data_IF_064595850494
#
_entry.id   IF_064595850494
#
_cell.length_a   1.000
_cell.length_b   1.000
_cell.length_c   1.000
_cell.angle_alpha   90.00
_cell.angle_beta   90.00
_cell.angle_gamma   90.00
#
_symmetry.space_group_name_H-M   'P 1'
#
loop_
_entity.id
_entity.type
_entity.pdbx_description
1 polymer ?
#
# COMPACT_ATOMS: atom_id res chain seq x y z
N UNK A 1 -21.42 -8.09 3.47
CA UNK A 1 -20.44 -7.14 3.20
C UNK A 1 -18.83 -7.58 3.71
N UNK A 2 -17.92 -7.00 2.60
CA UNK A 2 -16.74 -6.97 3.13
C UNK A 2 -16.08 -5.81 3.52
N UNK A 3 -15.49 -5.44 4.03
CA UNK A 3 -14.52 -4.46 4.50
C UNK A 3 -13.42 -4.35 4.10
N UNK A 4 -12.86 -3.61 3.22
CA UNK A 4 -11.45 -3.60 2.40
C UNK A 4 -10.71 -2.02 3.37
N UNK A 5 -9.35 -2.63 3.82
CA UNK A 5 -8.74 -1.63 4.84
C UNK A 5 -7.57 -1.49 4.32
N UNK A 6 -6.95 -0.35 3.55
CA UNK A 6 -5.82 0.42 2.78
C UNK A 6 -5.26 1.21 3.70
N UNK A 7 -3.98 0.43 4.07
CA UNK A 7 -3.36 1.60 5.29
C UNK A 7 -2.23 1.54 4.21
N UNK A 8 -1.71 2.71 5.00
CA UNK A 8 -0.44 3.24 3.66
C UNK A 8 -0.02 4.51 4.22
N UNK A 9 0.93 5.11 2.86
CA UNK A 9 1.27 7.15 3.11
C UNK A 9 0.57 7.52 2.06
N UNK A 10 1.79 8.67 1.19
CA UNK A 10 0.93 9.66 0.32
C UNK A 10 0.79 8.81 -0.43
N UNK A 11 1.27 7.91 -1.35
CA UNK A 11 1.57 6.88 -2.79
C UNK A 11 0.21 6.30 -2.34
N UNK A 12 -0.40 6.02 -0.81
CA UNK A 12 -1.95 4.96 -0.50
C UNK A 12 -3.34 6.41 -0.64
N UNK A 13 -3.36 7.12 -0.20
CA UNK A 13 -3.97 8.23 0.00
C UNK A 13 -3.95 8.74 -2.04
N UNK A 14 -3.09 8.82 -2.49
CA UNK A 14 -3.25 9.38 -4.06
C UNK A 14 -2.59 10.39 -4.29
N UNK A 15 -1.84 10.56 -3.54
CA UNK A 15 -1.08 11.89 -3.79
C UNK A 15 -0.56 11.97 -5.40
N UNK A 16 -0.82 13.32 -5.94
CA UNK A 16 -0.60 13.60 -7.35
C UNK A 16 -1.04 12.92 -8.63
N UNK A 17 -2.24 12.29 -8.18
CA UNK A 17 -3.47 11.76 -8.80
C UNK A 17 -4.36 12.66 -9.13
N UNK A 18 -4.73 12.97 -10.03
CA UNK A 18 -6.13 14.13 -10.54
C UNK A 18 -7.79 13.11 -10.69
N UNK A 19 -7.50 11.73 -10.32
CA UNK A 19 -8.40 10.75 -10.49
C UNK A 19 -8.42 10.41 -8.90
N UNK A 20 -7.86 11.02 -7.69
CA UNK A 20 -7.96 10.35 -6.45
C UNK A 20 -7.48 8.96 -6.06
N UNK A 21 -6.35 8.30 -6.92
CA UNK A 21 -5.45 7.46 -6.27
C UNK A 21 -5.87 5.99 -6.85
N UNK A 22 -5.11 5.32 -7.22
CA UNK A 22 -5.23 3.75 -7.29
C UNK A 22 -6.22 3.09 -5.86
N UNK A 23 -6.41 3.32 -4.76
CA UNK A 23 -7.58 2.95 -3.81
C UNK A 23 -8.75 3.62 -4.47
N UNK A 24 -8.87 4.89 -4.93
CA UNK A 24 -9.82 4.84 -5.63
C UNK A 24 -10.35 4.50 -6.76
N UNK A 25 -9.80 4.16 -7.35
CA UNK A 25 -9.70 4.06 -9.11
C UNK A 25 -10.51 2.30 -8.66
N UNK A 26 -10.02 1.53 -7.78
CA UNK A 26 -10.37 0.20 -7.10
C UNK A 26 -11.99 0.35 -6.43
N UNK A 27 -12.37 1.33 -5.86
CA UNK A 27 -13.29 1.60 -5.09
C UNK A 27 -14.61 1.50 -6.19
N UNK A 28 -14.02 2.65 -7.40
CA UNK A 28 -15.30 2.90 -8.57
C UNK A 28 -15.26 1.21 -9.04
N UNK A 29 -14.23 0.86 -9.51
CA UNK A 29 -14.11 -0.81 -9.88
C UNK A 29 -15.25 -1.71 -9.10
N UNK A 30 -15.22 -1.95 -7.69
CA UNK A 30 -15.95 -2.60 -6.76
C UNK A 30 -17.10 -1.72 -6.88
N UNK A 31 -17.45 -0.41 -6.71
CA UNK A 31 -18.81 -0.13 -7.06
C UNK A 31 -19.60 -0.26 -7.72
N UNK A 32 -18.71 -0.24 -9.18
CA UNK A 32 -19.85 -0.61 -10.23
C UNK A 32 -19.98 -2.18 -10.52
N UNK A 33 -18.91 -3.04 -10.25
CA UNK A 33 -19.43 -4.28 -9.50
C UNK A 33 -20.47 -5.02 -8.97
N UNK A 34 -20.71 -3.89 -7.62
CA UNK A 34 -22.32 -4.04 -6.39
C UNK A 34 -23.11 -3.51 -7.72
N UNK A 35 -23.31 -2.85 -7.94
CA UNK A 35 -24.36 -2.17 -9.20
C UNK A 35 -24.61 -2.75 -10.01
N UNK A 36 -23.82 -3.61 -11.10
CA UNK A 36 -24.13 -4.83 -11.83
C UNK A 36 -24.45 -5.66 -11.87
N UNK A 37 -23.95 -6.20 -10.29
CA UNK A 37 -25.05 -7.31 -9.17
C UNK A 37 -26.44 -7.09 -8.97
N UNK A 38 -26.81 -5.99 -9.01
CA UNK A 38 -28.12 -5.61 -8.08
C UNK A 38 -27.90 -5.82 -6.56
N UNK A 39 -26.94 -5.48 -6.24
CA UNK A 39 -26.46 -5.15 -4.45
C UNK A 39 -26.55 -7.09 -4.25
N UNK A 40 -26.38 -7.62 -4.40
CA UNK A 40 -25.54 -9.10 -4.90
C UNK A 40 -24.18 -9.32 -4.23
N UNK A 41 -23.51 -8.95 -4.59
CA UNK A 41 -22.40 -8.16 -3.88
C UNK A 41 -22.38 -7.02 -2.83
N UNK A 42 -21.80 -6.69 -1.51
CA UNK A 42 -21.73 -5.82 -1.07
C UNK A 42 -20.21 -5.84 -0.34
N UNK A 43 -19.46 -4.75 -0.47
CA UNK A 43 -17.84 -4.52 -0.13
C UNK A 43 -18.11 -3.41 0.10
N UNK A 44 -17.05 -2.29 1.28
CA UNK A 44 -17.01 -0.96 1.24
C UNK A 44 -15.58 -0.83 1.32
N UNK A 45 -14.41 0.14 0.29
CA UNK A 45 -13.15 0.39 0.45
C UNK A 45 -12.73 1.51 1.08
N UNK A 46 -11.76 1.26 2.37
CA UNK A 46 -11.64 2.42 2.84
C UNK A 46 -9.92 3.12 2.64
N UNK A 47 -9.86 4.03 2.23
CA UNK A 47 -8.06 4.71 1.99
C UNK A 47 -8.41 5.47 3.43
N UNK A 48 -6.75 5.11 3.77
CA UNK A 48 -6.25 5.00 4.94
C UNK A 48 -4.72 5.15 5.02
N UNK A 49 -4.63 5.68 3.79
CA UNK A 49 -3.59 6.81 3.43
C UNK A 49 -2.79 7.82 4.34
N UNK A 50 -1.92 8.04 5.01
CA UNK A 50 -1.73 9.29 5.70
C UNK A 50 -0.13 10.03 5.08
N UNK A 51 -0.27 10.96 4.50
CA UNK A 51 1.03 11.76 3.62
C UNK A 51 2.35 11.87 4.91
N UNK A 52 3.40 11.06 4.64
CA UNK A 52 4.31 11.29 5.59
C UNK A 52 4.96 10.11 6.56
N UNK A 53 3.72 8.94 6.75
CA UNK A 53 3.17 8.14 7.50
C UNK A 53 4.34 6.91 7.41
N UNK A 54 5.49 6.46 8.14
CA UNK A 54 6.22 5.61 8.48
C UNK A 54 5.85 4.58 9.06
N UNK A 55 6.00 3.31 9.49
CA UNK A 55 5.40 1.84 9.83
C UNK A 55 5.58 2.07 11.26
N UNK A 56 6.21 3.03 12.17
CA UNK A 56 5.76 3.58 13.62
C UNK A 56 4.46 4.42 13.67
N UNK A 57 4.30 5.50 12.82
CA UNK A 57 3.32 5.68 12.89
C UNK A 57 1.71 5.22 12.33
N UNK A 58 2.22 4.54 11.26
CA UNK A 58 0.83 3.49 11.09
C UNK A 58 0.51 2.37 12.69
N UNK A 59 1.67 2.37 13.38
CA UNK A 59 1.19 1.24 14.29
C UNK A 59 0.35 2.02 15.59
N UNK A 60 0.73 3.69 15.65
CA UNK A 60 -0.25 3.91 16.63
C UNK A 60 -1.86 3.91 16.32
N UNK A 61 -2.28 3.97 14.75
CA UNK A 61 -3.39 4.33 14.36
C UNK A 61 -4.40 3.03 14.26
N UNK A 62 -3.45 2.16 13.68
CA UNK A 62 -4.03 1.00 12.61
C UNK A 62 -4.96 0.50 13.57
N UNK A 63 -4.87 -0.04 14.91
CA UNK A 63 -5.94 -0.68 15.69
C UNK A 63 -7.37 0.07 15.78
N UNK A 64 -7.61 1.10 16.42
CA UNK A 64 -8.38 2.67 16.31
C UNK A 64 -9.23 2.69 15.28
N UNK A 65 -8.45 2.39 13.85
CA UNK A 65 -9.26 2.77 12.45
C UNK A 65 -9.57 1.26 12.20
N UNK A 66 -8.87 0.12 12.51
CA UNK A 66 -9.59 -0.79 12.35
C UNK A 66 -10.90 -0.89 12.77
N UNK A 67 -10.86 -1.27 14.20
CA UNK A 67 -12.18 -0.89 15.39
C UNK A 67 -13.03 -0.06 14.67
N UNK A 68 -12.89 0.76 14.19
CA UNK A 68 -13.87 1.91 13.72
C UNK A 68 -14.82 1.48 11.85
N UNK A 69 -14.09 0.60 11.36
CA UNK A 69 -14.14 0.09 9.63
C UNK A 69 -14.53 -1.41 10.10
N UNK A 70 -13.85 -1.93 10.84
CA UNK A 70 -14.05 -3.68 10.65
C UNK A 70 -15.84 -4.52 10.87
N UNK A 71 -16.65 -3.48 10.83
CA UNK A 71 -18.50 -4.22 10.51
C UNK A 71 -18.77 -3.92 12.15
N UNK A 72 -19.67 -4.43 12.10
CA UNK A 72 -20.72 -4.73 14.00
C UNK A 72 -21.04 -6.42 14.39
N UNK A 73 -21.08 -6.83 13.05
CA UNK A 73 -22.06 -8.37 12.96
C UNK A 73 -21.17 -9.32 11.98
N UNK A 74 -19.89 -9.13 11.98
CA UNK A 74 -18.76 -10.66 11.74
C UNK A 74 -18.40 -10.37 9.86
N UNK A 75 -18.84 -8.87 9.88
CA UNK A 75 -18.35 -8.83 8.28
C UNK A 75 -16.66 -8.99 7.87
N UNK A 76 -16.90 -9.75 7.06
CA UNK A 76 -15.11 -9.92 6.80
C UNK A 76 -14.58 -8.86 6.58
N UNK A 77 -13.17 -8.39 6.87
CA UNK A 77 -12.11 -7.71 6.77
C UNK A 77 -11.01 -7.82 6.17
N UNK A 78 -10.83 -7.69 4.91
CA UNK A 78 -9.38 -7.25 4.16
C UNK A 78 -8.53 -6.34 4.27
N UNK A 79 -6.95 -6.71 5.02
CA UNK A 79 -6.15 -5.84 5.01
C UNK A 79 -5.39 -5.15 3.97
N UNK A 80 -4.86 -4.26 3.47
CA UNK A 80 -3.70 -4.09 2.73
C UNK A 80 -2.83 -3.02 3.32
N UNK A 81 -1.83 -3.62 3.37
CA UNK A 81 -0.80 -2.66 3.50
C UNK A 81 -0.02 -2.11 2.78
N UNK A 82 0.21 -0.88 2.31
CA UNK A 82 1.22 0.01 0.99
C UNK A 82 2.27 1.11 2.19
N UNK A 83 3.06 0.43 2.29
CA UNK A 83 3.63 1.62 3.61
C UNK A 83 5.39 0.91 3.48
N UNK A 84 6.48 1.92 3.90
CA UNK A 84 7.54 1.81 4.13
C UNK A 84 8.40 2.40 3.19
N UNK A 85 7.93 2.97 2.60
CA UNK A 85 8.53 4.44 1.33
C UNK A 85 9.11 5.48 1.86
N UNK A 86 8.24 5.49 3.15
CA UNK A 86 8.85 6.82 3.75
C UNK A 86 10.00 6.27 5.03
N UNK A 87 9.93 4.87 5.11
CA UNK A 87 11.16 4.21 6.17
C UNK A 87 12.37 4.74 5.88
N UNK A 88 12.36 4.10 4.15
CA UNK A 88 14.01 3.96 4.03
C UNK A 88 14.57 5.17 2.96
N UNK A 89 13.71 6.36 3.92
CA UNK A 89 14.24 7.84 3.54
C UNK A 89 16.17 7.80 4.28
N UNK A 90 16.58 8.33 3.14
CA UNK A 90 17.97 8.37 4.08
C UNK A 90 18.06 9.74 4.70
N UNK A 91 18.44 10.21 5.67
CA UNK A 91 18.78 11.51 6.38
C UNK A 91 19.95 11.77 6.30
N UNK A 92 20.48 12.97 5.81
CA UNK A 92 22.11 12.84 5.80
C UNK A 92 22.46 13.75 7.22
N UNK A 93 21.85 14.48 8.31
CA UNK A 93 21.78 14.51 9.70
C UNK A 93 21.99 13.48 10.64
N UNK A 94 21.37 12.14 10.24
CA UNK A 94 21.81 11.10 11.05
C UNK A 94 22.77 10.28 10.51
N UNK A 95 23.24 10.27 9.51
CA UNK A 95 24.16 9.50 8.06
C UNK A 95 23.53 8.06 8.25
N UNK A 96 22.37 7.85 8.03
CA UNK A 96 21.51 6.92 7.93
C UNK A 96 20.32 6.80 7.45
N UNK A 97 19.47 5.59 6.90
CA UNK A 97 17.48 5.42 6.78
C UNK A 97 17.07 6.36 8.13
N UNK A 98 16.13 6.81 8.17
CA UNK A 98 15.23 7.08 9.05
C UNK A 98 14.92 5.92 9.88
N UNK A 99 14.27 5.29 9.47
CA UNK A 99 14.34 3.82 10.27
C UNK A 99 14.83 2.69 10.13
N UNK A 100 15.42 1.82 10.55
CA UNK A 100 16.40 0.79 10.44
C UNK A 100 15.44 -0.21 9.49
N UNK A 101 16.41 -1.05 9.16
CA UNK A 101 15.83 -2.55 8.60
C UNK A 101 15.34 -3.15 9.35
N UNK A 102 16.10 -3.18 10.75
CA UNK A 102 15.89 -4.49 11.75
C UNK A 102 14.43 -3.27 12.59
N UNK A 103 14.52 -2.33 12.71
CA UNK A 103 13.11 -1.63 13.43
C UNK A 103 11.66 -1.73 12.38
N UNK A 104 12.52 -1.46 11.09
CA UNK A 104 11.08 -1.29 9.79
C UNK A 104 10.70 -3.40 9.81
N UNK A 105 11.09 -4.14 10.15
CA UNK A 105 10.82 -5.53 9.84
C UNK A 105 10.05 -5.71 11.48
N UNK A 106 10.29 -5.18 12.53
CA UNK A 106 9.91 -5.57 13.90
C UNK A 106 8.45 -4.68 13.88
N UNK A 107 8.68 -3.74 13.37
CA UNK A 107 7.05 -2.93 13.19
C UNK A 107 6.47 -3.38 12.00
N UNK A 108 6.99 -4.30 10.80
CA UNK A 108 6.00 -5.05 10.39
C UNK A 108 5.35 -6.03 10.88
N UNK A 109 6.00 -6.86 11.17
CA UNK A 109 5.66 -8.47 12.10
C UNK A 109 4.83 -8.24 13.12
N UNK A 110 4.64 -7.01 13.65
CA UNK A 110 3.51 -6.35 14.74
C UNK A 110 2.68 -6.19 13.91
N UNK A 111 2.49 -5.41 13.22
CA UNK A 111 1.34 -5.22 12.30
C UNK A 111 0.53 -6.08 11.41
N UNK A 112 1.73 -7.17 11.39
CA UNK A 112 0.75 -8.64 10.77
C UNK A 112 0.29 -9.21 11.81
N UNK A 113 1.28 -9.56 12.73
CA UNK A 113 0.21 -9.98 14.13
C UNK A 113 -1.04 -9.21 14.88
N UNK A 114 -0.77 -8.04 14.57
CA UNK A 114 -2.25 -6.89 14.89
C UNK A 114 -3.41 -7.33 13.46
N UNK A 115 -3.39 -7.36 12.42
CA UNK A 115 -3.91 -7.36 11.76
C UNK A 115 -4.52 -8.72 11.44
N UNK A 116 -3.62 -9.76 11.59
CA UNK A 116 -4.38 -11.11 11.96
C UNK A 116 -5.22 -11.57 13.36
N UNK A 117 -5.70 -10.90 14.15
CA UNK A 117 -6.77 -10.48 14.93
C UNK A 117 -7.73 -9.95 14.23
N UNK A 118 -8.31 -9.44 13.02
CA UNK A 118 -9.32 -9.27 12.60
C UNK A 118 -9.04 -9.79 11.37
N UNK A 119 -8.58 -10.24 10.27
CA UNK A 119 -8.31 -10.74 9.03
C UNK A 119 -7.64 -11.83 9.03
N UNK A 120 -8.27 -12.34 7.76
CA UNK A 120 -7.30 -13.63 7.28
C UNK A 120 -6.99 -13.70 5.75
N UNK A 121 -6.94 -12.53 5.46
CA UNK A 121 -7.03 -12.37 4.13
C UNK A 121 -5.81 -10.73 4.27
N UNK A 122 -4.88 -10.81 4.59
CA UNK A 122 -3.69 -10.37 4.86
C UNK A 122 -2.55 -9.67 3.53
N UNK A 123 -2.51 -8.74 3.13
CA UNK A 123 -1.62 -8.09 1.42
C UNK A 123 -0.61 -7.38 1.85
N UNK A 124 0.64 -7.25 1.89
CA UNK A 124 1.42 -6.32 1.67
C UNK A 124 2.03 -5.89 0.19
N UNK A 125 1.91 -4.77 0.00
CA UNK A 125 2.17 -4.55 -1.17
C UNK A 125 3.61 -3.46 -1.13
N UNK A 126 4.46 -3.97 -2.51
CA UNK A 126 5.69 -3.19 -2.64
C UNK A 126 5.70 -1.88 -2.70
N UNK A 127 6.58 -1.08 -2.73
CA UNK A 127 6.49 0.23 -3.56
C UNK A 127 7.09 0.70 -4.77
N UNK A 128 6.96 1.47 -5.54
CA UNK A 128 7.32 1.55 -7.01
C UNK A 128 8.58 2.19 -6.75
N UNK A 129 9.58 1.99 -7.83
CA UNK A 129 11.00 2.90 -7.59
C UNK A 129 10.53 3.92 -7.80
N UNK A 130 11.89 4.81 -7.44
CA UNK A 130 12.35 6.63 -7.17
C UNK A 130 13.18 6.65 -8.44
N UNK A 131 12.75 8.09 -8.47
CA UNK A 131 13.60 9.01 -9.78
C UNK A 131 15.08 10.06 -9.03
N UNK A 132 15.75 10.09 -9.47
CA UNK A 132 17.08 10.60 -9.40
C UNK A 132 16.47 12.25 -8.77
N UNK A 133 15.49 12.71 -8.88
CA UNK A 133 14.68 13.99 -8.65
C UNK A 133 14.28 14.05 -7.53
N UNK A 134 14.63 12.92 -6.14
CA UNK A 134 14.11 12.86 -4.92
C UNK A 134 15.54 12.92 -4.66
N UNK A 135 16.44 12.95 -4.84
CA UNK A 135 18.07 12.48 -4.03
C UNK A 135 18.79 13.55 -4.57
N UNK A 136 18.65 14.87 -3.76
CA UNK A 136 17.72 15.10 -2.87
C UNK A 136 16.58 15.45 -2.58
N UNK A 137 15.68 15.09 -2.10
CA UNK A 137 13.96 15.86 -2.39
C UNK A 137 14.25 16.95 -1.95
N UNK A 138 13.33 17.87 -3.10
CA UNK A 138 13.47 19.21 -3.49
C UNK A 138 12.77 19.58 -2.04
N UNK A 139 11.87 19.35 -1.30
CA UNK A 139 11.19 20.05 -0.06
C UNK A 139 11.29 19.36 0.69
N UNK A 140 12.21 18.81 1.17
CA UNK A 140 12.68 18.27 2.60
C UNK A 140 14.57 18.19 2.28
N UNK A 141 15.24 19.16 2.57
CA UNK A 141 16.40 19.27 2.53
C UNK A 141 17.65 18.46 3.12
N UNK A 142 18.72 17.75 2.80
CA UNK A 142 18.99 16.69 3.54
C UNK A 142 18.72 15.28 3.77
N UNK A 143 17.44 15.19 3.03
CA UNK A 143 16.55 13.86 3.19
C UNK A 143 16.64 13.16 1.62
N UNK A 144 16.29 11.72 0.99
CA UNK A 144 17.09 11.10 -0.22
C UNK A 144 15.89 10.16 -0.01
N UNK A 145 15.43 9.81 -0.86
CA UNK A 145 15.10 8.57 -1.52
C UNK A 145 15.58 8.07 -2.44
N UNK A 146 16.34 6.64 -2.79
CA UNK A 146 17.48 6.22 -3.50
C UNK A 146 16.78 4.60 -3.73
N UNK A 147 16.73 4.18 -4.67
CA UNK A 147 16.71 2.89 -5.12
C UNK A 147 17.50 2.30 -4.83
N UNK A 148 18.27 2.16 -3.85
CA UNK A 148 19.23 1.15 -3.11
C UNK A 148 18.14 0.77 -2.14
N UNK A 149 17.65 1.64 -1.29
CA UNK A 149 16.98 1.35 0.13
C UNK A 149 15.37 1.23 0.05
N UNK A 150 15.20 1.47 -1.29
CA UNK A 150 13.55 0.88 -1.83
C UNK A 150 13.93 -0.20 -2.49
N UNK A 151 14.63 -0.72 -2.81
CA UNK A 151 14.75 -2.15 -2.89
C UNK A 151 14.89 -3.36 -1.68
N UNK A 152 16.18 -2.40 -0.98
CA UNK A 152 15.80 -3.17 0.48
C UNK A 152 14.80 -3.56 1.21
N UNK A 153 14.32 -1.99 1.32
CA UNK A 153 12.76 -2.32 2.21
C UNK A 153 11.41 -2.96 1.04
N UNK A 154 11.64 -3.11 -0.11
CA UNK A 154 10.82 -4.26 -0.99
C UNK A 154 10.92 -5.60 -0.50
N UNK A 155 12.04 -6.43 -0.11
CA UNK A 155 13.24 -7.16 0.06
C UNK A 155 12.50 -7.39 1.67
N UNK A 156 12.49 -6.73 2.98
CA UNK A 156 12.07 -6.68 4.03
C UNK A 156 10.54 -7.09 4.18
N UNK A 157 9.87 -6.17 3.10
CA UNK A 157 8.13 -6.29 2.90
C UNK A 157 8.05 -7.51 2.38
N UNK A 158 8.61 -8.48 1.39
CA UNK A 158 8.36 -9.68 0.87
C UNK A 158 8.78 -11.07 1.89
N UNK A 159 10.06 -10.23 2.54
CA UNK A 159 10.47 -11.68 3.90
C UNK A 159 9.77 -11.95 4.87
N UNK A 160 9.03 -10.62 4.92
CA UNK A 160 8.14 -10.79 6.70
C UNK A 160 6.81 -11.68 6.15
N UNK A 161 6.44 -11.08 4.66
CA UNK A 161 5.35 -11.67 4.29
C UNK A 161 5.04 -13.38 4.04
N UNK A 162 6.37 -13.82 3.67
CA UNK A 162 7.03 -15.19 3.62
C UNK A 162 6.49 -15.78 4.99
N UNK A 163 7.59 -15.09 6.14
CA UNK A 163 7.43 -15.31 7.37
C UNK A 163 6.20 -15.57 8.21
N UNK A 164 5.37 -14.54 7.64
CA UNK A 164 4.20 -14.49 8.43
C UNK A 164 3.04 -15.35 7.45
N UNK A 165 3.28 -15.96 6.29
CA UNK A 165 1.98 -16.50 5.35
C UNK A 165 1.14 -15.46 5.13
N UNK A 166 1.29 -14.22 5.05
CA UNK A 166 0.91 -13.27 4.41
C UNK A 166 0.83 -12.77 3.26
N UNK A 167 0.05 -12.78 2.10
CA UNK A 167 0.17 -12.52 0.72
C UNK A 167 1.34 -11.15 0.45
N UNK A 168 2.00 -11.46 -0.33
CA UNK A 168 2.94 -10.15 -0.88
C UNK A 168 2.68 -9.83 -2.51
N UNK A 169 2.43 -8.95 -2.81
CA UNK A 169 2.00 -8.20 -3.76
C UNK A 169 3.71 -7.61 -4.43
N UNK A 170 4.55 -7.76 -5.17
CA UNK A 170 5.60 -7.34 -5.86
C UNK A 170 5.47 -6.29 -7.08
N UNK A 171 6.05 -5.34 -6.92
CA UNK A 171 5.77 -3.39 -7.64
C UNK A 171 7.37 -3.58 -8.44
N UNK A 172 8.51 -3.03 -7.13
CA UNK A 172 9.62 -2.92 -7.83
C UNK A 172 10.65 -3.48 -8.74
N UNK A 173 9.99 -4.73 -8.71
CA UNK A 173 10.79 -5.93 -9.13
C UNK A 173 10.02 -5.66 -10.74
N UNK A 174 9.16 -5.38 -10.91
CA UNK A 174 8.14 -4.83 -12.41
C UNK A 174 8.15 -3.19 -13.17
N UNK A 175 8.21 -2.94 -12.16
CA UNK A 175 9.08 -1.17 -12.87
C UNK A 175 10.32 -0.91 -13.00
N UNK A 176 11.67 -1.21 -11.85
CA UNK A 176 12.43 -0.87 -12.14
C UNK A 176 12.92 -0.57 -13.51
N UNK A 177 12.75 -1.95 -13.94
CA UNK A 177 13.67 -1.80 -15.67
C UNK A 177 12.52 -1.78 -16.70
N UNK A 178 11.47 -0.50 -16.25
CA UNK A 178 10.87 0.21 -17.63
C UNK A 178 11.13 1.37 -17.26
N UNK A 179 10.41 2.28 -18.04
CA UNK A 179 10.12 4.05 -18.24
C UNK A 179 9.72 4.23 -16.77
N UNK A 180 9.78 4.17 -15.40
CA UNK A 180 9.08 4.24 -14.41
C UNK A 180 9.28 6.13 -14.14
N UNK A 181 10.07 6.72 -14.54
CA UNK A 181 10.26 8.16 -14.70
C UNK A 181 9.14 8.72 -15.31
N UNK A 182 8.51 8.44 -16.33
CA UNK A 182 7.39 9.03 -16.90
C UNK A 182 6.11 8.42 -16.02
N UNK A 183 6.09 7.52 -14.96
CA UNK A 183 4.94 6.97 -14.29
C UNK A 183 4.69 8.22 -12.71
N UNK A 184 5.89 8.81 -12.40
CA UNK A 184 6.24 9.71 -11.08
C UNK A 184 6.20 11.31 -11.83
N UNK A 185 4.97 11.73 -10.69
CA UNK A 185 4.71 13.31 -10.79
C UNK A 185 5.91 14.02 -10.33
N UNK A 186 7.03 13.73 -9.43
CA UNK A 186 7.94 14.63 -8.85
C UNK A 186 8.78 13.44 -8.23
N UNK A 187 8.90 12.03 -8.62
CA UNK A 187 10.08 11.44 -8.52
C UNK A 187 9.97 10.78 -7.32
N UNK A 188 8.53 10.66 -6.54
CA UNK A 188 8.07 9.54 -5.90
C UNK A 188 6.86 9.24 -5.52
N UNK A 189 6.32 10.13 -6.26
CA UNK A 189 4.50 9.71 -6.21
C UNK A 189 4.12 9.46 -7.35
N UNK A 190 3.59 8.69 -7.94
CA UNK A 190 2.41 8.33 -9.13
C UNK A 190 1.91 9.61 -9.32
N UNK A 191 2.14 9.34 -10.50
CA UNK A 191 1.07 10.56 -11.55
C UNK A 191 -0.26 9.61 -12.13
N UNK A 192 -1.21 9.93 -12.61
CA UNK A 192 -2.48 9.44 -13.07
C UNK A 192 -2.25 8.26 -13.65
N UNK A 193 -1.23 8.32 -15.05
CA UNK A 193 -0.97 6.41 -15.53
C UNK A 193 -0.19 5.75 -14.51
N UNK A 194 0.95 6.19 -13.13
CA UNK A 194 1.56 5.35 -12.63
C UNK A 194 0.45 4.73 -11.30
N UNK A 195 -0.71 5.85 -11.00
CA UNK A 195 -1.89 5.48 -10.11
C UNK A 195 -3.00 4.02 -11.16
N UNK A 196 -3.34 4.18 -12.01
CA UNK A 196 -3.90 3.42 -13.02
C UNK A 196 -3.21 1.64 -12.89
N UNK A 197 -2.17 2.06 -13.44
CA UNK A 197 -1.55 0.76 -13.50
C UNK A 197 -0.81 -0.10 -12.27
N UNK A 198 -0.46 0.86 -11.01
CA UNK A 198 -0.62 0.26 -9.75
C UNK A 198 -2.10 -0.48 -9.35
N UNK A 199 -3.32 0.08 -9.31
CA UNK A 199 -4.43 0.17 -9.57
C UNK A 199 -4.87 -1.24 -10.19
N UNK A 200 -4.64 -1.29 -11.50
CA UNK A 200 -4.32 -2.95 -12.49
C UNK A 200 -3.78 -4.02 -11.67
N UNK A 201 -2.52 -3.73 -11.06
CA UNK A 201 -2.05 -4.56 -10.75
C UNK A 201 -2.44 -5.18 -9.38
N UNK A 202 -2.64 -4.07 -8.52
CA UNK A 202 -3.53 -4.60 -7.02
C UNK A 202 -4.85 -5.33 -7.43
N UNK A 203 -5.94 -4.92 -8.61
CA UNK A 203 -7.61 -5.24 -8.61
C UNK A 203 -7.09 -6.79 -9.30
N UNK A 204 -5.89 -7.05 -10.00
CA UNK A 204 -6.06 -8.42 -10.73
C UNK A 204 -5.61 -9.32 -9.89
N UNK A 205 -4.48 -8.90 -8.96
CA UNK A 205 -4.04 -9.82 -7.74
C UNK A 205 -5.13 -9.75 -7.04
N UNK A 206 -5.73 -8.99 -6.36
CA UNK A 206 -6.54 -9.34 -5.77
C UNK A 206 -7.89 -10.37 -6.14
N UNK A 207 -8.08 -10.62 -7.30
CA UNK A 207 -8.95 -11.38 -8.48
C UNK A 207 -8.35 -12.89 -8.08
N UNK A 208 -7.38 -12.71 -9.09
CA UNK A 208 -6.51 -14.27 -8.78
C UNK A 208 -6.12 -15.07 -7.91
N UNK A 209 -5.86 -14.73 -6.86
CA UNK A 209 -5.67 -15.06 -4.79
C UNK A 209 -7.24 -15.24 -4.50
N UNK A 210 -8.56 -14.65 -5.19
CA UNK A 210 -9.86 -14.96 -4.15
C UNK A 210 -9.81 -14.07 -3.26
N UNK A 211 -9.15 -12.99 -3.21
CA UNK A 211 -8.97 -12.50 -2.12
C UNK A 211 -10.25 -11.13 -2.26
N UNK A 212 -10.88 -11.03 -3.03
CA UNK A 212 -12.04 -10.69 -4.08
C UNK A 212 -13.21 -11.14 -4.81
N UNK A 213 -13.73 -11.63 -4.36
CA UNK A 213 -15.01 -11.99 -5.37
C UNK A 213 -15.84 -11.48 -5.63
N UNK A 214 -16.33 -10.82 -6.94
CA UNK A 214 -17.07 -9.84 -7.95
C UNK A 214 -17.65 -10.64 -8.89
N UNK A 215 -17.69 -12.11 -8.88
CA UNK A 215 -18.58 -12.81 -9.45
C UNK A 215 -20.01 -12.39 -9.60
N UNK A 216 -20.81 -12.48 -10.37
CA UNK A 216 -22.52 -12.09 -10.90
C UNK A 216 -22.83 -13.15 -11.24
N UNK A 217 -23.35 -14.55 -10.72
CA UNK A 217 -23.92 -15.23 -10.71
C UNK A 217 -25.10 -14.78 -11.83
N UNK A 218 -25.21 -15.06 -12.99
CA UNK A 218 -26.05 -14.72 -14.31
C UNK A 218 -27.35 -15.29 -14.00
#
# INVERSE_FOLDING_TARGET
MVNILVFGASTTYGAWDSEGGWVNRLRKYIDQKIIESKFEIDYLIYNLGISGDKTGDLFKRFEVETEARKGKHGEEVVILFHIGINDCIYNESMGRVEVSGDDFRKNLVKLVEMAKIYSKKIVIIGSMPVDSRVSPIPWAPGRYYKNEYVEEYNGILKDVAESERVEFLEIFKEFINKDYSSLLSDGVHMNDEGHRLMYERVRDYLEDKEIIDLKVEG
#
